data_IF_804481327595
#
_entry.id   IF_804481327595
#
_cell.length_a   1.000
_cell.length_b   1.000
_cell.length_c   1.000
_cell.angle_alpha   90.00
_cell.angle_beta   90.00
_cell.angle_gamma   90.00
#
_symmetry.space_group_name_H-M   'P 1'
#
loop_
_entity.id
_entity.type
_entity.pdbx_description
1 polymer ?
#
# COMPACT_ATOMS: atom_id res chain seq x y z
N UNK A 1 -5.16 1.01 -1.69
CA UNK A 1 -3.95 0.60 -0.57
C UNK A 1 -3.75 -0.74 -0.19
N UNK A 2 -5.09 -1.43 0.63
CA UNK A 2 -5.36 -2.36 1.27
C UNK A 2 -4.51 -3.55 0.78
N UNK A 3 -4.77 -3.79 -0.81
CA UNK A 3 -4.45 -5.11 -1.46
C UNK A 3 -2.89 -4.95 -1.70
N UNK A 4 -1.93 -3.61 -1.44
CA UNK A 4 -0.73 -3.41 -1.43
C UNK A 4 -0.08 -3.87 0.12
N UNK A 5 -0.99 -3.59 0.80
CA UNK A 5 -0.56 -4.06 2.27
C UNK A 5 -0.91 -5.95 2.29
N UNK A 6 -1.78 -5.96 1.89
CA UNK A 6 -1.98 -7.23 1.45
C UNK A 6 -0.40 -8.20 1.38
N UNK A 7 -0.16 -7.63 0.23
CA UNK A 7 1.00 -8.25 -0.82
C UNK A 7 2.58 -7.88 0.04
N UNK A 8 2.36 -7.04 0.54
CA UNK A 8 2.99 -6.95 1.98
C UNK A 8 3.24 -7.62 2.56
N UNK A 9 2.17 -8.18 3.39
CA UNK A 9 1.80 -9.34 4.78
C UNK A 9 2.28 -10.85 3.80
N UNK A 10 1.97 -11.27 2.57
CA UNK A 10 2.60 -12.31 1.87
C UNK A 10 4.12 -12.44 1.59
N UNK A 11 4.41 -11.39 1.37
CA UNK A 11 5.67 -11.26 1.19
C UNK A 11 6.97 -11.28 2.60
N UNK A 12 6.27 -11.09 3.77
CA UNK A 12 7.11 -10.94 4.85
C UNK A 12 6.69 -12.35 5.64
N UNK A 13 6.14 -13.53 4.94
CA UNK A 13 6.08 -14.39 5.57
C UNK A 13 4.31 -14.66 6.26
N UNK A 14 3.41 -14.00 6.32
CA UNK A 14 1.87 -14.15 6.26
C UNK A 14 1.66 -15.08 5.14
N UNK A 15 0.60 -15.93 6.05
CA UNK A 15 -0.23 -16.58 4.89
C UNK A 15 -1.80 -15.70 4.41
N UNK A 16 -2.50 -15.95 3.29
CA UNK A 16 -3.48 -15.66 2.90
C UNK A 16 -4.37 -16.03 3.97
N UNK A 17 -4.34 -17.36 4.25
CA UNK A 17 -5.19 -17.95 5.83
C UNK A 17 -4.81 -17.84 6.90
N UNK A 18 -3.82 -17.09 6.89
CA UNK A 18 -3.85 -16.40 8.43
C UNK A 18 -5.11 -15.64 8.50
N UNK A 19 -5.44 -15.55 9.84
CA UNK A 19 -6.81 -14.86 10.39
C UNK A 19 -6.87 -13.82 11.68
N UNK A 20 -7.51 -12.82 11.52
CA UNK A 20 -7.49 -12.64 12.97
C UNK A 20 -8.70 -12.58 13.55
N UNK A 21 -8.96 -12.21 14.50
CA UNK A 21 -10.44 -11.87 15.01
C UNK A 21 -10.66 -10.26 15.40
N UNK A 22 -12.15 -9.74 14.43
CA UNK A 22 -12.06 -7.98 14.76
C UNK A 22 -13.19 -8.06 15.32
N UNK A 23 -13.02 -6.76 16.90
CA UNK A 23 -14.15 -6.73 17.21
C UNK A 23 -14.44 -5.41 17.34
N UNK A 24 -14.33 -5.12 16.11
CA UNK A 24 -14.69 -3.39 15.88
C UNK A 24 -13.75 -2.42 16.26
N UNK A 25 -12.47 -2.35 16.81
CA UNK A 25 -11.75 -2.22 17.44
C UNK A 25 -10.29 -2.91 17.63
N UNK A 26 -9.05 -2.26 17.60
CA UNK A 26 -7.58 -2.44 17.98
C UNK A 26 -7.13 -1.64 19.06
N UNK A 27 -6.82 -2.61 20.43
CA UNK A 27 -6.23 -1.73 21.03
C UNK A 27 -4.33 -1.19 21.18
N UNK A 28 -3.86 -0.36 21.26
CA UNK A 28 -2.00 -0.43 21.67
C UNK A 28 -2.06 1.02 22.51
N UNK A 29 -1.20 0.64 23.27
CA UNK A 29 -0.50 1.49 23.99
C UNK A 29 -1.65 2.15 24.88
N UNK A 30 -2.81 1.74 25.32
CA UNK A 30 -3.93 2.26 25.48
C UNK A 30 -4.74 3.32 24.96
N UNK A 31 -4.29 3.34 23.57
CA UNK A 31 -5.14 3.85 22.73
C UNK A 31 -5.69 2.70 21.57
N UNK A 32 -7.08 3.26 21.42
CA UNK A 32 -7.50 2.73 20.49
C UNK A 32 -8.02 3.04 19.24
N UNK A 33 -7.94 1.64 18.13
CA UNK A 33 -7.91 2.09 16.80
C UNK A 33 -9.65 1.23 16.32
N UNK A 34 -10.02 1.88 15.91
CA UNK A 34 -11.25 2.09 15.58
C UNK A 34 -11.19 0.85 13.94
N UNK A 35 -12.13 -0.09 13.68
CA UNK A 35 -12.49 -0.66 12.73
C UNK A 35 -13.56 0.07 12.27
N UNK A 36 -14.13 0.50 10.83
CA UNK A 36 -15.26 1.28 10.16
C UNK A 36 -16.50 0.82 10.89
N UNK A 37 -16.24 -0.75 11.02
CA UNK A 37 -17.32 -2.07 11.38
C UNK A 37 -17.68 -1.84 12.93
N UNK A 38 -18.26 -0.78 14.10
CA UNK A 38 -18.11 -0.99 15.18
C UNK A 38 -18.08 -2.04 16.07
N UNK A 39 -19.20 -2.85 15.20
CA UNK A 39 -19.58 -4.16 15.69
C UNK A 39 -18.32 -5.38 15.39
N UNK A 40 -17.31 -5.08 15.00
CA UNK A 40 -16.62 -6.19 14.54
C UNK A 40 -17.04 -6.75 12.87
N UNK A 41 -15.99 -7.77 12.42
CA UNK A 41 -16.45 -8.37 10.98
C UNK A 41 -15.87 -10.06 11.92
N UNK A 42 -16.20 -10.61 13.28
CA UNK A 42 -15.67 -11.75 13.47
C UNK A 42 -13.93 -12.03 13.12
N UNK A 43 -14.01 -13.36 12.84
CA UNK A 43 -12.91 -13.77 12.36
C UNK A 43 -12.59 -13.74 10.95
N UNK A 44 -11.65 -12.97 10.66
CA UNK A 44 -11.37 -12.55 9.01
C UNK A 44 -9.86 -13.06 8.78
N UNK A 45 -10.14 -13.83 7.62
CA UNK A 45 -8.54 -13.61 6.82
C UNK A 45 -8.43 -12.75 5.65
N UNK A 46 -7.23 -12.97 5.02
CA UNK A 46 -7.14 -11.88 3.73
C UNK A 46 -7.93 -11.54 2.79
N UNK A 47 -8.80 -12.32 2.42
CA UNK A 47 -9.38 -11.88 1.37
C UNK A 47 -11.01 -11.17 2.02
N UNK A 48 -11.58 -12.25 3.05
CA UNK A 48 -12.49 -11.34 3.71
C UNK A 48 -12.49 -10.05 4.45
N UNK A 49 -10.73 -9.86 4.65
CA UNK A 49 -10.45 -8.81 5.39
C UNK A 49 -10.25 -7.30 4.17
N UNK A 50 -9.90 -7.96 2.70
CA UNK A 50 -9.97 -6.56 1.65
C UNK A 50 -11.56 -6.71 1.27
N UNK A 51 -12.14 -8.14 1.12
CA UNK A 51 -13.61 -7.68 0.85
C UNK A 51 -14.62 -6.55 1.57
N UNK A 52 -14.14 -6.86 2.78
CA UNK A 52 -15.30 -6.28 4.04
C UNK A 52 -14.43 -4.95 4.71
N UNK A 53 -13.01 -5.41 4.26
CA UNK A 53 -12.23 -3.16 4.11
C UNK A 53 -12.27 -3.48 5.62
N UNK A 54 -11.99 -4.31 6.38
CA UNK A 54 -11.51 -4.28 7.68
C UNK A 54 -10.07 -4.04 8.08
N UNK A 55 -10.31 -2.90 8.89
CA UNK A 55 -8.95 -2.23 9.16
C UNK A 55 -7.86 -3.02 10.45
N UNK A 56 -9.30 -3.41 11.00
CA UNK A 56 -8.58 -4.26 12.36
C UNK A 56 -8.00 -5.53 11.80
N UNK A 57 -7.75 -6.04 10.48
CA UNK A 57 -6.58 -7.44 10.07
C UNK A 57 -5.34 -6.63 9.79
N UNK A 58 -5.60 -5.26 9.24
CA UNK A 58 -4.70 -4.40 8.49
C UNK A 58 -3.87 -3.82 9.78
N UNK A 59 -4.30 -3.90 10.84
CA UNK A 59 -4.09 -3.31 12.00
C UNK A 59 -2.83 -4.18 12.11
N UNK A 60 -3.37 -5.34 12.65
CA UNK A 60 -2.51 -6.49 13.20
C UNK A 60 -1.68 -6.98 12.37
N UNK A 61 -1.89 -7.13 11.02
CA UNK A 61 -0.96 -7.31 10.18
C UNK A 61 0.51 -6.56 10.36
N UNK A 62 -0.11 -5.14 10.12
CA UNK A 62 1.45 -4.44 9.96
C UNK A 62 1.78 -4.20 11.42
N UNK A 63 1.24 -4.24 12.37
CA UNK A 63 2.09 -4.70 13.33
C UNK A 63 2.95 -5.73 13.78
N UNK A 64 2.49 -6.70 12.72
CA UNK A 64 3.41 -8.22 12.74
C UNK A 64 4.48 -8.13 12.07
N UNK A 65 4.61 -7.35 10.61
CA UNK A 65 5.84 -7.20 10.24
C UNK A 65 6.29 -5.80 10.18
N UNK A 66 6.16 -4.67 10.65
CA UNK A 66 6.39 -3.45 11.05
C UNK A 66 6.46 -2.36 9.93
N UNK A 67 6.74 -1.08 9.83
CA UNK A 67 6.98 -0.07 8.68
C UNK A 67 7.90 -0.06 7.65
N UNK A 68 9.05 -0.39 8.18
CA UNK A 68 10.51 -1.01 7.34
C UNK A 68 10.12 -2.04 6.58
N UNK A 69 9.07 -3.02 6.94
CA UNK A 69 9.22 -4.45 5.87
C UNK A 69 7.80 -3.56 4.58
N UNK A 70 7.22 -2.68 5.22
CA UNK A 70 6.01 -2.24 4.66
C UNK A 70 6.52 -1.34 3.49
N UNK A 71 7.46 -0.13 3.51
CA UNK A 71 7.50 0.73 3.24
C UNK A 71 8.11 0.51 1.50
N UNK A 72 9.32 -0.54 1.78
CA UNK A 72 10.00 -0.43 -0.06
C UNK A 72 9.09 -1.44 -0.72
N UNK A 73 7.80 -1.62 -0.25
CA UNK A 73 7.23 -2.94 -1.29
C UNK A 73 5.99 -1.94 -1.65
N UNK A 74 5.57 -0.23 -1.01
CA UNK A 74 4.97 0.32 -1.48
C UNK A 74 5.41 1.17 -2.38
N UNK A 75 7.06 1.84 -2.37
CA UNK A 75 7.85 2.50 -2.80
C UNK A 75 7.58 1.85 -4.46
N UNK A 76 8.06 0.30 -4.58
CA UNK A 76 8.12 -0.19 -5.99
C UNK A 76 6.67 0.16 -6.32
N UNK A 77 5.60 0.06 -6.34
CA UNK A 77 4.01 0.24 -6.06
C UNK A 77 3.68 1.71 -6.46
N UNK A 78 5.19 2.21 -6.60
CA UNK A 78 4.89 4.16 -7.42
C UNK A 78 4.52 4.91 -6.22
N UNK A 79 4.05 4.93 -4.93
CA UNK A 79 4.15 5.68 -3.30
C UNK A 79 5.27 6.36 -2.86
N UNK A 80 5.25 7.49 -2.85
CA UNK A 80 6.38 8.35 -2.57
C UNK A 80 7.35 8.64 -2.85
N UNK A 81 7.15 8.41 -4.42
CA UNK A 81 7.67 9.06 -5.42
C UNK A 81 7.11 9.39 -6.94
N UNK A 82 7.80 10.23 -7.50
CA UNK A 82 7.13 10.31 -9.24
C UNK A 82 6.60 9.51 -10.09
N UNK A 83 5.39 9.37 -10.23
CA UNK A 83 4.57 7.97 -12.10
C UNK A 83 6.10 8.39 -12.91
N UNK A 84 6.46 9.34 -13.16
CA UNK A 84 7.38 10.04 -14.23
C UNK A 84 6.32 10.11 -15.63
N UNK A 85 4.94 10.70 -15.13
CA UNK A 85 4.06 10.94 -16.19
C UNK A 85 4.32 12.12 -16.85
N UNK A 86 4.28 12.24 -18.08
CA UNK A 86 4.76 13.07 -19.02
C UNK A 86 4.09 14.45 -18.70
N UNK A 87 3.89 15.28 -17.94
CA UNK A 87 3.89 16.02 -17.22
C UNK A 87 4.30 16.85 -16.39
N UNK A 88 4.69 18.50 -16.32
CA UNK A 88 5.90 18.76 -15.87
C UNK A 88 4.86 19.40 -14.11
N UNK A 89 6.41 19.41 -13.38
CA UNK A 89 6.13 19.95 -12.17
C UNK A 89 4.92 18.83 -10.98
N UNK A 90 5.51 17.26 -11.17
CA UNK A 90 4.81 16.27 -10.52
C UNK A 90 5.12 16.37 -9.06
N UNK A 91 3.72 15.87 -8.54
CA UNK A 91 3.92 15.68 -6.69
C UNK A 91 4.42 14.49 -6.46
N UNK A 92 5.23 14.37 -5.39
CA UNK A 92 5.43 12.96 -4.85
C UNK A 92 4.65 12.29 -3.65
N UNK A 93 3.58 12.86 -3.38
CA UNK A 93 2.98 13.03 -2.29
C UNK A 93 3.73 12.34 -1.17
N UNK A 94 3.07 11.61 -0.22
CA UNK A 94 4.13 11.28 1.38
C UNK A 94 3.84 9.59 1.33
N UNK A 95 5.05 8.96 1.46
CA UNK A 95 4.94 8.10 2.36
C UNK A 95 5.39 8.03 3.55
N UNK A 96 5.05 7.67 4.87
CA UNK A 96 5.63 7.86 5.97
C UNK A 96 6.47 6.40 6.02
N UNK A 97 7.44 6.92 6.96
CA UNK A 97 8.70 6.20 7.09
C UNK A 97 9.27 6.32 8.73
N UNK A 98 10.13 6.01 8.83
CA UNK A 98 10.95 6.23 9.57
C UNK A 98 11.73 7.38 9.80
N UNK A 99 12.44 7.32 8.50
CA UNK A 99 13.82 8.26 7.67
C UNK A 99 12.54 9.85 7.57
N UNK A 100 11.36 9.37 6.86
CA UNK A 100 10.59 10.14 6.51
C UNK A 100 10.37 11.40 7.87
N UNK A 101 10.49 10.87 8.69
CA UNK A 101 9.46 11.21 10.23
C UNK A 101 10.27 11.40 11.00
N UNK A 102 11.88 11.22 10.96
CA UNK A 102 13.13 11.92 11.61
C UNK A 102 13.35 13.23 10.88
N UNK A 103 13.58 13.03 9.17
CA UNK A 103 13.80 14.41 8.27
C UNK A 103 12.57 15.67 8.65
N UNK A 104 11.53 15.30 8.45
CA UNK A 104 10.59 16.07 8.78
C UNK A 104 10.20 16.61 10.08
N UNK A 105 10.48 15.67 11.35
CA UNK A 105 9.90 16.34 12.33
C UNK A 105 10.83 15.85 14.09
N UNK A 106 11.64 15.53 13.64
CA UNK A 106 12.64 15.32 14.98
C UNK A 106 12.57 14.27 15.38
N UNK A 107 11.62 13.27 15.25
CA UNK A 107 10.91 12.56 16.40
C UNK A 107 11.22 11.33 15.83
N UNK A 108 11.15 10.01 16.57
CA UNK A 108 11.04 8.49 16.47
C UNK A 108 9.79 8.35 16.05
N UNK A 109 9.55 7.21 15.19
CA UNK A 109 8.49 6.24 14.55
C UNK A 109 8.18 5.98 16.03
N UNK A 110 6.23 5.75 16.16
CA UNK A 110 5.47 5.12 16.75
C UNK A 110 4.95 4.24 16.26
N UNK A 111 4.65 3.19 16.85
CA UNK A 111 4.01 2.11 16.42
C UNK A 111 2.40 2.11 15.83
N UNK A 112 2.05 2.75 16.63
CA UNK A 112 0.66 3.36 16.26
C UNK A 112 0.39 4.02 14.44
N UNK A 113 1.85 5.00 14.70
CA UNK A 113 1.19 5.36 12.70
C UNK A 113 1.71 4.19 12.00
N UNK A 114 2.66 3.16 12.04
CA UNK A 114 2.13 1.87 11.42
C UNK A 114 1.17 1.67 11.09
N UNK A 115 0.05 1.43 12.04
CA UNK A 115 -1.61 1.05 12.13
C UNK A 115 -2.41 1.84 11.46
N UNK A 116 -2.04 3.25 11.08
CA UNK A 116 -2.68 4.58 10.56
C UNK A 116 -2.30 4.23 8.83
N UNK A 117 -1.03 4.27 9.27
CA UNK A 117 -0.53 4.01 7.46
C UNK A 117 -0.83 2.75 6.99
N UNK A 118 -1.44 1.66 7.29
CA UNK A 118 -1.51 0.34 6.99
C UNK A 118 -3.04 0.75 6.45
N UNK A 119 -3.80 1.57 6.73
CA UNK A 119 -5.32 1.89 6.11
C UNK A 119 -5.04 2.92 5.02
N UNK A 120 -3.96 3.48 4.94
CA UNK A 120 -3.74 4.20 4.29
C UNK A 120 -4.01 6.04 4.31
N UNK A 121 -3.81 6.21 5.62
CA UNK A 121 -4.74 7.36 6.80
C UNK A 121 -2.78 8.06 7.31
N UNK A 122 -3.62 9.25 8.19
CA UNK A 122 -2.75 10.13 8.71
C UNK A 122 -2.03 11.18 7.38
N UNK A 123 -0.17 10.49 7.99
CA UNK A 123 0.57 11.36 6.84
C UNK A 123 0.81 10.76 5.47
N UNK A 124 0.20 9.62 5.34
CA UNK A 124 0.48 8.83 4.13
C UNK A 124 -0.42 9.63 2.93
N UNK A 125 0.15 10.61 1.95
CA UNK A 125 -0.63 11.38 0.62
C UNK A 125 -0.32 10.76 -0.24
N UNK A 126 -1.07 10.66 -1.23
CA UNK A 126 -1.16 9.70 -2.65
C UNK A 126 -1.82 11.54 -3.51
N UNK A 127 -1.08 10.96 -5.09
CA UNK A 127 -1.64 11.64 -6.22
C UNK A 127 -2.75 10.76 -6.88
N UNK A 128 -3.53 11.19 -7.40
CA UNK A 128 -4.25 9.96 -8.36
C UNK A 128 -3.45 9.48 -9.32
N UNK A 129 -2.18 9.93 -10.05
CA UNK A 129 -1.76 9.51 -10.37
C UNK A 129 -0.97 8.17 -10.16
N UNK A 130 -0.60 8.45 -9.21
CA UNK A 130 0.33 7.13 -8.00
C UNK A 130 -1.10 6.35 -7.90
N UNK A 131 -2.51 6.35 -7.63
CA UNK A 131 -3.17 5.50 -7.57
C UNK A 131 -3.52 4.67 -8.73
N UNK A 132 -3.40 5.32 -9.87
CA UNK A 132 -3.51 4.77 -11.38
C UNK A 132 -2.18 4.03 -11.70
N UNK A 133 -0.69 4.35 -11.12
CA UNK A 133 0.35 3.47 -11.17
C UNK A 133 -0.11 2.56 -10.50
N UNK A 134 -0.13 2.25 -9.30
CA UNK A 134 -0.61 1.36 -8.52
C UNK A 134 -1.68 0.43 -9.17
N UNK A 135 -3.03 0.70 -9.18
CA UNK A 135 -4.02 -0.06 -9.67
C UNK A 135 -3.24 -0.98 -10.99
N UNK A 136 -3.16 -0.31 -11.94
CA UNK A 136 -2.02 -1.15 -13.39
C UNK A 136 -1.51 -1.68 -13.04
N UNK A 137 -0.44 -1.55 -11.96
CA UNK A 137 0.59 -2.57 -11.46
C UNK A 137 -0.31 -3.48 -10.94
N UNK A 138 -1.28 -3.78 -9.91
CA UNK A 138 -1.55 -4.95 -9.08
C UNK A 138 -2.59 -5.64 -10.28
N UNK A 139 -3.27 -4.87 -11.48
CA UNK A 139 -3.99 -5.68 -12.33
C UNK A 139 -3.00 -6.51 -13.86
N UNK A 140 -1.89 -5.80 -13.74
CA UNK A 140 -0.79 -6.14 -14.77
C UNK A 140 0.54 -7.13 -14.21
N UNK A 141 0.74 -6.77 -12.95
CA UNK A 141 2.12 -7.29 -12.58
C UNK A 141 3.35 -6.83 -13.24
N UNK A 142 2.85 -5.57 -13.66
CA UNK A 142 4.37 -4.79 -14.73
C UNK A 142 3.96 -3.47 -13.71
N UNK A 143 5.10 -2.52 -14.36
CA UNK A 143 5.29 -1.52 -13.93
C UNK A 143 4.72 -0.56 -15.22
N UNK A 144 4.08 0.11 -14.61
CA UNK A 144 3.14 0.82 -15.85
C UNK A 144 3.40 2.17 -15.75
N UNK A 145 4.43 3.34 -16.86
CA UNK A 145 4.48 4.60 -16.44
C UNK A 145 2.77 5.15 -17.24
N UNK A 146 2.09 5.91 -16.43
CA UNK A 146 0.74 6.81 -16.59
C UNK A 146 2.05 7.60 -18.07
N UNK A 147 0.63 7.94 -19.31
CA UNK A 147 1.14 9.27 -20.39
C UNK A 147 -0.47 9.73 -20.89
N UNK A 148 0.02 10.94 -20.94
CA UNK A 148 -0.93 11.78 -21.90
C UNK A 148 -0.65 11.84 -23.65
N UNK A 149 0.58 11.86 -23.61
CA UNK A 149 0.69 11.59 -25.16
C UNK A 149 0.80 10.71 -25.93
N UNK A 150 0.00 10.38 -27.30
CA UNK A 150 -0.18 9.43 -27.71
C UNK A 150 0.81 9.20 -28.68
N UNK A 151 1.42 10.61 -29.67
CA UNK A 151 1.99 10.75 -30.80
C UNK A 151 2.76 11.67 -31.07
N UNK A 152 3.66 11.88 -31.20
CA UNK A 152 3.97 13.01 -31.84
C UNK A 152 4.44 13.25 -33.36
N UNK A 153 3.79 14.13 -34.54
CA UNK A 153 3.85 14.13 -35.79
C UNK A 153 3.46 12.68 -36.43
N UNK A 154 2.26 12.20 -36.13
CA UNK A 154 1.54 10.95 -36.47
C UNK A 154 2.17 9.77 -35.74
N UNK A 155 3.63 9.78 -35.29
CA UNK A 155 4.56 8.17 -34.35
C UNK A 155 3.76 8.16 -33.31
N UNK A 156 3.38 7.46 -32.68
CA UNK A 156 3.13 6.93 -31.64
C UNK A 156 4.37 6.74 -30.87
N UNK A 157 4.22 7.49 -29.48
CA UNK A 157 5.27 7.28 -28.69
C UNK A 157 5.11 5.88 -27.83
N UNK A 158 6.46 4.98 -27.12
CA UNK A 158 6.52 3.90 -26.77
C UNK A 158 6.28 4.10 -25.43
N UNK A 159 5.45 3.76 -25.14
CA UNK A 159 5.55 3.66 -23.18
C UNK A 159 5.24 2.20 -22.73
N UNK A 160 6.19 1.36 -23.14
CA UNK A 160 6.02 0.03 -23.49
C UNK A 160 6.34 -0.27 -21.75
N UNK A 161 5.18 -1.05 -20.71
CA UNK A 161 5.60 -1.46 -19.54
C UNK A 161 6.76 -2.30 -19.42
N UNK A 162 7.29 -2.16 -18.19
CA UNK A 162 8.75 -2.87 -17.56
C UNK A 162 8.19 -3.54 -16.08
N UNK A 163 9.10 -4.49 -16.44
CA UNK A 163 8.74 -6.18 -15.34
C UNK A 163 9.41 -6.04 -14.36
N UNK A 164 9.72 -5.34 -13.37
CA UNK A 164 10.92 -4.89 -12.41
C UNK A 164 9.78 -4.70 -11.15
N UNK A 165 8.57 -4.08 -11.71
CA UNK A 165 7.72 -3.64 -10.19
C UNK A 165 7.72 -4.91 -9.18
N UNK A 166 7.32 -5.64 -9.49
CA UNK A 166 6.82 -6.92 -8.59
C UNK A 166 7.98 -8.47 -9.09
N UNK A 167 8.04 -8.93 -7.71
CA UNK A 167 8.93 -10.08 -7.33
C UNK A 167 8.14 -11.41 -8.23
N UNK A 168 8.58 -12.02 -8.76
CA UNK A 168 8.13 -13.49 -9.03
C UNK A 168 6.86 -14.00 -8.15
N UNK A 169 7.56 -14.05 -7.00
CA UNK A 169 6.70 -14.12 -6.30
C UNK A 169 5.46 -13.90 -5.57
N UNK A 170 5.73 -12.41 -5.44
CA UNK A 170 4.41 -11.33 -5.23
C UNK A 170 3.42 -11.55 -6.38
N UNK A 171 3.71 -11.24 -8.00
CA UNK A 171 3.22 -11.63 -9.42
C UNK A 171 2.08 -13.52 -8.92
N UNK A 172 2.87 -14.08 -8.45
CA UNK A 172 2.02 -15.41 -8.07
C UNK A 172 0.74 -15.15 -7.10
N UNK A 173 0.85 -14.23 -6.25
CA UNK A 173 -0.24 -13.72 -5.25
C UNK A 173 -1.11 -13.15 -5.81
N UNK A 174 -0.61 -12.16 -6.99
CA UNK A 174 -1.94 -11.08 -7.25
C UNK A 174 -3.32 -11.75 -7.49
N UNK A 175 -3.52 -13.04 -8.21
CA UNK A 175 -4.69 -13.70 -8.15
C UNK A 175 -5.28 -14.07 -7.17
N UNK A 176 -4.90 -13.65 -6.17
CA UNK A 176 -5.24 -14.00 -4.59
C UNK A 176 -5.93 -13.03 -4.01
N UNK A 177 -5.32 -11.23 -3.98
CA UNK A 177 -5.38 -10.06 -3.48
C UNK A 177 -6.26 -9.31 -4.61
#
# INVERSE_FOLDING_TARGET
MKMGMALAFLDNGMSKYDSFFCSGSYELGGRKFRCWNSHGHGTVNMNTAIRESCDDYFYKGSQKIGIDAIVPILERMGFGRKTEVDLPNEFVGTLPSREWKMRKYGKAWFQGETLITSIGQGNFLVTPMQVAKYTAGLATGLNVTPHFLKSIDGKDVDFTPTDDAFTPFEKSQLPAI
#
